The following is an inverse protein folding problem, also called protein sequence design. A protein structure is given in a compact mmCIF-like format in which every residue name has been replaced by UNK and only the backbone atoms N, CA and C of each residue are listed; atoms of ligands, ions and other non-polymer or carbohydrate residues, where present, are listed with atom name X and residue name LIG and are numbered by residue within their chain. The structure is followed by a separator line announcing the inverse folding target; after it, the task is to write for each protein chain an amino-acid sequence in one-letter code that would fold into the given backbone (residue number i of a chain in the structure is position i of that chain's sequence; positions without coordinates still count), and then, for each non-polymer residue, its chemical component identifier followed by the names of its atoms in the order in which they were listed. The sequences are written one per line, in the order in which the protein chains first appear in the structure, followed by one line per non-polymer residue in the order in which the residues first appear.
data_IF_405121589797
#
_entry.id   IF_405121589797
#
_cell.length_a   1.000
_cell.length_b   1.000
_cell.length_c   1.000
_cell.angle_alpha   90.00
_cell.angle_beta   90.00
_cell.angle_gamma   90.00
#
_symmetry.space_group_name_H-M   'P 1'
#
loop_
_entity.id
_entity.type
_entity.pdbx_description
1 polymer ?
#
# COMPACT_ATOMS: atom_id res chain seq x y z
N UNK A 1 -2.56 15.54 54.87
CA UNK A 1 -1.80 15.86 53.26
C UNK A 1 -1.00 14.14 52.80
N UNK A 2 -1.32 13.43 52.33
CA UNK A 2 -0.04 11.90 52.61
C UNK A 2 1.13 12.56 51.52
N UNK A 3 2.43 12.76 52.28
CA UNK A 3 3.44 13.16 51.85
C UNK A 3 3.88 12.27 49.72
N UNK A 4 3.09 10.92 49.93
CA UNK A 4 3.37 10.32 48.96
C UNK A 4 2.18 10.47 47.55
N UNK A 5 1.37 11.65 47.98
CA UNK A 5 0.78 11.82 46.64
C UNK A 5 1.49 13.32 46.12
N UNK A 6 1.83 13.85 47.16
CA UNK A 6 2.60 15.24 47.00
C UNK A 6 4.16 14.37 46.11
N UNK A 7 4.37 13.74 46.13
CA UNK A 7 5.83 13.49 45.45
C UNK A 7 5.84 12.85 43.52
N UNK A 8 4.61 12.23 43.66
CA UNK A 8 4.29 12.11 42.44
C UNK A 8 3.55 13.35 41.33
N UNK A 9 2.82 13.57 42.07
CA UNK A 9 2.02 15.32 41.31
C UNK A 9 3.35 15.82 41.04
N UNK A 10 4.37 15.89 42.22
CA UNK A 10 5.41 16.81 42.07
C UNK A 10 6.01 16.74 40.62
N UNK A 11 6.64 15.33 39.74
CA UNK A 11 7.50 14.98 39.00
C UNK A 11 6.60 15.40 37.12
N UNK A 12 5.08 15.32 37.77
CA UNK A 12 4.37 15.59 36.52
C UNK A 12 4.79 17.52 36.39
N UNK A 13 4.63 17.64 37.50
CA UNK A 13 4.39 19.50 37.86
C UNK A 13 5.90 20.27 37.44
N UNK A 14 6.94 19.29 38.24
CA UNK A 14 7.87 20.23 37.33
C UNK A 14 8.59 20.07 36.47
N UNK A 15 8.48 18.67 35.56
CA UNK A 15 8.79 17.90 34.23
C UNK A 15 7.95 18.74 32.88
N UNK A 16 6.81 18.70 33.26
CA UNK A 16 6.04 19.35 31.94
C UNK A 16 5.62 20.63 31.61
N UNK A 17 6.28 21.14 30.43
CA UNK A 17 5.70 22.64 30.57
C UNK A 17 5.02 23.24 29.78
N UNK A 18 4.71 22.86 28.75
CA UNK A 18 3.74 22.48 27.76
C UNK A 18 2.42 21.29 27.26
N UNK A 19 1.00 22.16 27.28
CA UNK A 19 0.28 20.69 27.03
C UNK A 19 0.44 20.06 25.57
N UNK A 20 0.31 18.65 25.93
CA UNK A 20 0.57 17.57 25.40
C UNK A 20 2.16 17.03 25.11
N UNK A 21 2.97 17.51 26.53
CA UNK A 21 4.25 16.93 26.83
C UNK A 21 3.71 15.57 27.47
N UNK A 22 4.64 14.66 27.39
CA UNK A 22 4.70 12.99 28.19
C UNK A 22 5.57 12.78 28.87
N UNK A 23 5.41 12.10 30.16
CA UNK A 23 7.00 11.55 31.07
C UNK A 23 7.15 10.71 30.49
N UNK A 24 8.74 10.08 30.21
CA UNK A 24 8.70 9.36 29.61
C UNK A 24 10.32 8.52 30.80
N UNK A 25 9.97 7.27 30.72
CA UNK A 25 11.58 6.72 31.91
C UNK A 25 12.46 7.23 30.62
N UNK A 26 13.26 8.18 30.90
CA UNK A 26 14.86 8.06 30.56
C UNK A 26 15.71 7.23 31.31
N UNK A 27 16.99 7.65 30.51
CA UNK A 27 17.91 6.76 31.12
C UNK A 27 18.85 6.09 32.30
N UNK A 28 18.17 7.26 33.05
CA UNK A 28 18.35 7.18 34.57
C UNK A 28 17.52 7.97 35.49
N UNK A 29 16.72 8.91 34.93
CA UNK A 29 15.29 9.38 35.55
C UNK A 29 14.12 9.38 34.31
N UNK A 30 13.24 10.19 35.53
CA UNK A 30 12.07 10.05 34.37
C UNK A 30 12.24 12.00 33.77
N UNK A 31 11.82 11.81 32.44
CA UNK A 31 12.19 13.04 31.37
C UNK A 31 11.14 13.29 30.75
N UNK A 32 11.03 14.89 30.14
CA UNK A 32 9.92 15.22 29.62
C UNK A 32 10.18 14.51 28.16
N UNK A 33 9.10 13.83 27.75
CA UNK A 33 9.00 13.81 26.11
C UNK A 33 8.25 15.17 25.56
N UNK A 34 9.19 15.92 24.70
CA UNK A 34 8.24 17.31 24.30
C UNK A 34 7.00 16.80 23.29
N UNK A 35 6.16 17.91 23.59
CA UNK A 35 4.49 17.48 22.58
C UNK A 35 5.41 17.31 21.39
N UNK A 36 4.22 16.09 20.43
CA UNK A 36 4.39 15.96 19.06
C UNK A 36 4.07 17.36 18.28
N UNK A 37 4.33 16.83 17.03
CA UNK A 37 3.49 18.36 16.13
C UNK A 37 2.60 17.65 15.53
N UNK A 38 1.91 17.92 15.02
CA UNK A 38 0.59 18.05 13.99
C UNK A 38 1.08 16.76 13.22
N UNK A 39 0.29 15.55 13.36
CA UNK A 39 0.26 14.55 11.96
C UNK A 39 1.51 13.19 12.02
N UNK A 40 2.13 13.44 13.48
CA UNK A 40 2.58 12.43 14.28
C UNK A 40 1.86 11.51 14.94
N UNK A 41 2.59 10.67 15.09
CA UNK A 41 2.03 9.49 16.39
C UNK A 41 3.26 9.22 16.99
N UNK A 42 3.34 8.82 18.34
CA UNK A 42 3.63 8.03 18.92
C UNK A 42 4.54 6.41 18.65
N UNK A 43 5.56 6.53 18.45
CA UNK A 43 6.00 5.06 17.93
C UNK A 43 7.08 4.73 19.31
N UNK A 44 6.62 3.35 19.55
CA UNK A 44 7.32 2.39 20.86
C UNK A 44 8.91 2.05 19.70
N UNK A 45 9.96 2.40 20.31
CA UNK A 45 11.25 1.75 19.91
C UNK A 45 11.82 0.45 20.24
N UNK A 46 10.85 -0.67 20.66
CA UNK A 46 11.42 -1.61 21.56
C UNK A 46 11.85 -1.58 23.20
N UNK A 47 12.54 -2.63 23.44
CA UNK A 47 12.81 -2.49 24.85
C UNK A 47 13.86 -1.62 25.31
N UNK A 48 14.12 -0.83 26.29
CA UNK A 48 15.21 0.22 26.58
C UNK A 48 15.18 1.20 25.61
N UNK A 49 14.49 1.60 24.87
CA UNK A 49 14.17 2.28 23.79
C UNK A 49 13.05 3.92 24.44
N UNK A 50 13.71 4.57 24.55
CA UNK A 50 12.73 6.05 24.83
C UNK A 50 11.90 5.65 23.40
N UNK A 51 10.33 6.41 23.46
CA UNK A 51 9.51 6.41 22.23
C UNK A 51 9.90 7.45 21.77
N UNK A 52 9.22 8.18 20.68
CA UNK A 52 9.64 9.08 19.65
C UNK A 52 8.18 9.53 18.94
N UNK A 53 8.19 10.92 18.20
CA UNK A 53 7.31 11.06 17.49
C UNK A 53 7.58 10.94 15.86
N UNK A 54 7.44 9.88 15.44
CA UNK A 54 7.37 9.46 13.91
C UNK A 54 6.18 9.84 12.91
N UNK A 55 6.78 10.25 12.16
CA UNK A 55 5.92 9.98 10.67
C UNK A 55 5.31 8.60 10.22
N UNK A 56 3.94 9.01 10.01
CA UNK A 56 3.90 7.39 8.98
C UNK A 56 4.34 8.30 7.72
N UNK A 57 5.05 6.93 6.98
CA UNK A 57 5.27 6.67 5.98
C UNK A 57 4.99 5.75 4.82
N UNK A 58 4.95 5.87 4.09
CA UNK A 58 4.45 5.09 2.87
C UNK A 58 4.79 3.68 3.05
N UNK A 59 6.30 2.98 3.55
CA UNK A 59 6.91 2.06 4.32
C UNK A 59 6.07 1.54 5.35
N UNK A 60 5.21 1.78 6.09
CA UNK A 60 3.69 1.60 7.03
C UNK A 60 2.64 0.84 6.91
N UNK A 61 2.76 1.14 5.75
CA UNK A 61 1.54 0.52 4.41
C UNK A 61 2.18 -0.89 3.98
N UNK A 62 1.59 -1.80 3.70
CA UNK A 62 1.72 -3.02 3.04
C UNK A 62 1.59 -2.80 2.00
N UNK A 63 2.99 -2.07 0.86
CA UNK A 63 3.06 -2.23 -0.93
C UNK A 63 3.96 -2.70 -1.36
N UNK A 64 3.47 -3.87 -2.28
CA UNK A 64 4.51 -4.11 -3.22
C UNK A 64 4.19 -3.55 -4.76
N UNK A 65 5.28 -3.25 -5.19
CA UNK A 65 5.18 -3.19 -6.93
C UNK A 65 6.07 -4.43 -7.53
N UNK A 66 6.07 -4.46 -8.49
CA UNK A 66 7.15 -5.34 -9.77
C UNK A 66 6.31 -5.15 -10.93
N UNK A 67 7.09 -5.21 -11.55
CA UNK A 67 7.21 -5.04 -13.33
C UNK A 67 7.12 -6.90 -14.10
N UNK A 68 6.32 -6.95 -14.49
CA UNK A 68 6.07 -8.32 -15.09
C UNK A 68 6.07 -8.20 -16.77
N UNK A 69 7.34 -9.23 -17.39
CA UNK A 69 6.98 -9.17 -18.78
C UNK A 69 6.32 -10.25 -19.33
N UNK A 70 5.98 -9.91 -20.50
CA UNK A 70 5.15 -11.33 -21.11
C UNK A 70 5.17 -11.14 -22.80
N UNK A 71 5.25 -12.04 -23.28
CA UNK A 71 5.60 -12.87 -24.23
C UNK A 71 4.43 -13.99 -24.57
N UNK A 72 3.68 -14.38 -23.85
CA UNK A 72 3.30 -15.59 -24.07
C UNK A 72 1.66 -15.29 -23.16
N UNK A 73 0.51 -15.64 -23.43
CA UNK A 73 -1.05 -16.20 -22.36
C UNK A 73 -0.78 -16.66 -21.31
N UNK A 74 -1.22 -16.74 -20.48
CA UNK A 74 -1.79 -17.46 -19.12
C UNK A 74 -1.68 -16.67 -18.44
N UNK A 75 -1.34 -17.41 -16.98
CA UNK A 75 -1.81 -17.01 -15.09
C UNK A 75 -0.51 -16.63 -15.21
N UNK A 76 -0.19 -15.45 -14.46
CA UNK A 76 0.68 -15.15 -13.47
C UNK A 76 0.15 -14.94 -12.29
N UNK A 77 1.38 -15.99 -11.24
CA UNK A 77 0.90 -15.81 -9.60
C UNK A 77 1.60 -14.77 -9.37
N UNK A 78 1.49 -13.94 -8.60
CA UNK A 78 2.48 -12.92 -7.52
C UNK A 78 2.16 -13.41 -6.13
N UNK A 79 3.07 -14.11 -5.49
CA UNK A 79 3.48 -14.57 -4.49
C UNK A 79 4.24 -14.28 -3.91
N UNK A 80 4.39 -14.92 -2.11
CA UNK A 80 5.49 -14.18 -1.40
C UNK A 80 5.89 -12.82 -1.12
N UNK A 81 4.01 -11.66 -1.14
CA UNK A 81 4.14 -10.33 -0.86
C UNK A 81 4.53 -10.32 0.76
N UNK A 82 3.83 -11.14 1.44
CA UNK A 82 4.07 -10.68 3.00
C UNK A 82 3.13 -10.46 3.51
N UNK A 83 1.42 -9.75 2.83
CA UNK A 83 0.52 -9.66 2.92
C UNK A 83 -0.33 -10.01 1.86
N UNK A 84 -1.63 -10.29 2.55
CA UNK A 84 -2.81 -10.49 1.62
C UNK A 84 -3.41 -8.92 0.78
N UNK A 85 -3.19 -8.94 -0.36
CA UNK A 85 -3.80 -7.62 -0.95
C UNK A 85 -4.86 -7.44 -1.02
N UNK A 86 -5.06 -6.48 -0.80
CA UNK A 86 -6.79 -6.01 -1.03
C UNK A 86 -7.04 -5.13 -2.21
N UNK A 87 -6.13 -4.15 -2.41
CA UNK A 87 -6.19 -3.43 -3.74
C UNK A 87 -5.06 -4.15 -4.59
N UNK A 88 -5.54 -4.02 -5.97
CA UNK A 88 -4.62 -4.08 -6.89
C UNK A 88 -4.80 -2.91 -8.25
N UNK A 89 -3.74 -1.96 -8.42
CA UNK A 89 -3.77 -1.31 -9.56
C UNK A 89 -2.41 -1.67 -10.81
N UNK A 90 -2.92 -1.76 -11.67
CA UNK A 90 -2.18 -2.20 -13.10
C UNK A 90 -2.01 -1.45 -14.60
N UNK A 91 -1.09 -1.28 -14.62
CA UNK A 91 -0.57 -0.08 -15.38
C UNK A 91 0.25 -1.13 -16.23
N UNK A 92 -0.09 -0.47 -17.91
CA UNK A 92 0.38 -1.65 -19.09
C UNK A 92 0.92 -0.56 -20.11
N UNK A 93 1.91 -0.94 -21.10
CA UNK A 93 2.37 -0.10 -22.06
C UNK A 93 3.35 -1.58 -22.60
N UNK A 94 3.23 -1.04 -24.22
CA UNK A 94 4.17 -1.86 -25.47
C UNK A 94 5.67 -1.71 -25.38
N UNK A 95 6.19 -1.50 -25.85
CA UNK A 95 7.78 -1.11 -26.59
C UNK A 95 7.56 -0.61 -27.88
N UNK A 96 6.46 -0.42 -27.98
CA UNK A 96 6.39 0.22 -29.76
C UNK A 96 6.07 1.16 -30.32
N UNK A 97 5.01 2.23 -29.13
CA UNK A 97 4.55 3.29 -29.29
C UNK A 97 3.17 3.29 -28.67
N UNK A 98 2.88 2.53 -28.63
CA UNK A 98 1.19 2.72 -27.89
C UNK A 98 1.52 3.83 -26.85
N UNK A 99 0.04 4.59 -25.77
CA UNK A 99 -0.32 5.03 -25.18
C UNK A 99 -0.02 4.83 -23.89
N UNK A 100 0.12 5.14 -22.55
CA UNK A 100 -0.09 4.84 -21.64
C UNK A 100 -1.55 4.33 -21.22
N UNK A 101 -1.97 3.17 -21.02
CA UNK A 101 -2.99 2.42 -20.58
C UNK A 101 -3.33 2.41 -19.32
N UNK A 102 -4.33 2.65 -18.24
CA UNK A 102 -4.68 2.72 -17.03
C UNK A 102 -5.85 1.76 -16.44
N UNK A 103 -5.74 0.96 -15.66
CA UNK A 103 -6.76 0.22 -15.41
C UNK A 103 -6.78 -0.22 -13.81
N UNK A 104 -7.70 0.27 -12.86
CA UNK A 104 -7.87 0.14 -11.30
C UNK A 104 -8.85 -1.25 -11.22
N UNK A 105 -8.71 -1.79 -10.10
CA UNK A 105 -9.61 -2.90 -9.86
C UNK A 105 -9.42 -3.21 -8.27
N UNK A 106 -11.16 -3.12 -8.07
CA UNK A 106 -10.63 -3.74 -6.72
C UNK A 106 -11.55 -5.10 -6.15
N UNK A 107 -11.05 -5.72 -5.26
CA UNK A 107 -11.77 -7.17 -4.82
C UNK A 107 -11.87 -7.22 -3.94
N UNK A 108 -13.29 -8.02 -3.38
CA UNK A 108 -13.80 -8.48 -2.23
C UNK A 108 -14.27 -9.40 -2.57
N UNK A 109 -14.33 -10.52 -1.27
CA UNK A 109 -15.18 -11.70 -1.02
C UNK A 109 -16.33 -12.40 -2.11
N UNK A 110 -17.16 -10.82 -2.27
CA UNK A 110 -18.40 -10.72 -3.14
C UNK A 110 -18.58 -10.58 -4.15
N UNK A 111 -17.10 -9.93 -4.87
CA UNK A 111 -16.94 -9.83 -6.58
C UNK A 111 -15.79 -8.59 -6.51
N UNK A 112 -15.61 -8.79 -7.70
CA UNK A 112 -14.59 -8.30 -8.45
C UNK A 112 -15.02 -6.29 -9.27
N UNK A 113 -14.70 -5.37 -8.93
CA UNK A 113 -15.28 -4.38 -10.13
C UNK A 113 -13.71 -3.51 -10.27
N UNK A 114 -13.99 -3.04 -11.56
CA UNK A 114 -12.51 -2.14 -12.29
C UNK A 114 -13.36 -1.10 -12.80
N UNK A 115 -12.31 0.14 -12.73
CA UNK A 115 -12.70 1.17 -14.38
C UNK A 115 -11.32 1.24 -15.00
N UNK A 116 -11.40 0.81 -16.37
CA UNK A 116 -10.31 1.13 -17.41
C UNK A 116 -10.64 2.34 -18.20
N UNK A 117 -9.85 2.62 -18.50
CA UNK A 117 -9.14 4.08 -19.49
C UNK A 117 -8.67 3.98 -20.60
N UNK A 118 -9.07 4.09 -21.94
CA UNK A 118 -7.84 3.42 -23.03
C UNK A 118 -7.55 5.06 -23.30
N UNK A 119 -6.68 5.87 -23.79
CA UNK A 119 -5.93 6.83 -24.40
C UNK A 119 -5.62 6.63 -25.80
N UNK A 120 -6.68 6.73 -27.06
CA UNK A 120 -6.44 6.17 -28.38
C UNK A 120 -7.52 6.03 -28.88
N UNK A 121 -8.66 5.88 -28.41
CA UNK A 121 -9.81 6.00 -28.57
C UNK A 121 -11.26 5.45 -28.69
N UNK A 122 -11.35 4.20 -28.10
CA UNK A 122 -12.95 3.78 -28.00
C UNK A 122 -13.60 2.65 -26.40
N UNK A 123 -12.84 3.28 -25.52
CA UNK A 123 -13.07 1.95 -24.15
C UNK A 123 -13.26 3.12 -22.99
N UNK A 124 -14.46 3.01 -22.03
CA UNK A 124 -14.15 3.19 -21.00
C UNK A 124 -15.50 2.50 -20.31
N UNK A 125 -14.86 1.56 -19.08
CA UNK A 125 -15.76 0.32 -18.80
C UNK A 125 -15.58 0.44 -17.70
N UNK A 126 -16.83 0.32 -16.63
CA UNK A 126 -17.20 0.13 -15.04
C UNK A 126 -17.82 -1.37 -15.44
N UNK A 127 -17.07 -2.53 -14.97
CA UNK A 127 -17.61 -4.10 -14.81
C UNK A 127 -17.58 -4.75 -13.70
N UNK A 128 -18.69 -5.81 -13.39
CA UNK A 128 -17.98 -6.45 -12.25
C UNK A 128 -18.36 -7.81 -12.63
N UNK A 129 -16.28 -8.45 -12.22
CA UNK A 129 -16.21 -9.90 -12.71
C UNK A 129 -15.30 -9.56 -14.66
N UNK A 130 -14.65 -10.03 -14.33
CA UNK A 130 -13.05 -10.32 -15.58
C UNK A 130 -12.93 -8.71 -15.97
N UNK A 131 -12.12 -7.85 -15.26
CA UNK A 131 -11.89 -6.25 -14.74
C UNK A 131 -10.52 -6.43 -15.64
N UNK A 132 -10.26 -5.33 -16.28
CA UNK A 132 -9.32 -4.65 -17.54
C UNK A 132 -9.58 -5.64 -18.74
N UNK A 133 -9.94 -4.54 -19.90
CA UNK A 133 -9.32 -4.36 -21.40
C UNK A 133 -8.59 -3.81 -21.58
N UNK A 134 -7.40 -3.86 -21.61
CA UNK A 134 -5.92 -2.81 -21.58
C UNK A 134 -5.92 -2.92 -23.22
N UNK A 135 -6.06 -2.52 -24.25
CA UNK A 135 -5.74 -2.55 -25.63
C UNK A 135 -4.90 -1.94 -26.53
N UNK A 136 -3.69 -2.45 -26.08
CA UNK A 136 -2.61 -2.23 -26.93
C UNK A 136 -2.76 -2.98 -27.91
N UNK A 137 -2.31 -1.81 -29.22
CA UNK A 137 -1.87 -2.05 -30.41
C UNK A 137 -2.06 -3.60 -30.88
N UNK A 138 -2.84 -4.65 -31.33
CA UNK A 138 -2.57 -6.20 -31.80
C UNK A 138 -2.77 -6.74 -30.78
N UNK A 139 -3.57 -6.64 -29.75
CA UNK A 139 -4.17 -7.85 -29.51
C UNK A 139 -3.80 -8.62 -27.99
N UNK A 140 -2.42 -7.83 -27.48
CA UNK A 140 -2.15 -7.89 -26.21
C UNK A 140 -3.26 -7.63 -24.67
N UNK A 141 -3.93 -8.16 -24.03
CA UNK A 141 -4.23 -7.85 -22.71
C UNK A 141 -4.26 -8.71 -21.32
N UNK A 142 -4.95 -7.82 -20.50
CA UNK A 142 -4.89 -8.46 -19.41
C UNK A 142 -6.17 -9.00 -18.87
N UNK A 143 -6.59 -9.72 -18.77
CA UNK A 143 -8.17 -9.87 -18.05
C UNK A 143 -8.29 -9.45 -17.10
N UNK A 144 -7.59 -9.63 -16.00
CA UNK A 144 -8.07 -9.01 -14.63
C UNK A 144 -7.24 -9.91 -13.76
N UNK A 145 -7.61 -9.69 -12.38
CA UNK A 145 -6.62 -9.75 -11.33
C UNK A 145 -7.92 -11.40 -10.96
N UNK A 146 -7.28 -12.36 -10.96
CA UNK A 146 -8.02 -13.85 -11.15
C UNK A 146 -8.56 -14.01 -9.55
N UNK A 147 -7.64 -14.34 -8.73
CA UNK A 147 -7.90 -14.91 -7.28
C UNK A 147 -6.71 -14.14 -6.36
N UNK A 148 -7.11 -14.05 -5.72
CA UNK A 148 -6.79 -13.16 -4.12
C UNK A 148 -6.44 -14.69 -3.33
N UNK A 149 -5.15 -14.59 -3.28
CA UNK A 149 -4.31 -15.85 -2.32
C UNK A 149 -3.30 -15.10 -1.18
N UNK A 150 -3.73 -16.31 0.26
CA UNK A 150 -2.66 -15.92 0.72
C UNK A 150 -1.13 -15.06 0.65
N UNK A 151 -1.31 -13.75 1.23
CA UNK A 151 0.25 -13.51 0.46
C UNK A 151 0.30 -13.16 -1.01
N UNK A 152 -0.93 -13.23 -1.44
CA UNK A 152 -0.87 -13.09 -2.92
C UNK A 152 -2.03 -13.02 -3.56
N UNK A 153 -1.61 -13.01 -5.30
CA UNK A 153 -3.03 -12.69 -6.07
C UNK A 153 -2.50 -13.27 -7.20
N UNK A 154 -3.60 -13.92 -8.05
CA UNK A 154 -2.96 -14.29 -9.57
C UNK A 154 -3.83 -13.06 -10.67
N UNK A 155 -2.84 -13.30 -11.74
CA UNK A 155 -3.11 -12.39 -13.07
C UNK A 155 -3.28 -13.13 -14.34
N UNK A 156 -4.66 -13.12 -15.02
CA UNK A 156 -4.90 -13.64 -15.95
C UNK A 156 -4.22 -12.51 -17.13
N UNK A 157 -3.65 -13.31 -18.15
CA UNK A 157 -3.26 -12.42 -19.28
C UNK A 157 -3.78 -13.18 -20.61
N UNK A 158 -4.26 -12.35 -21.84
CA UNK A 158 -4.56 -12.97 -23.36
C UNK A 158 -3.54 -12.49 -24.03
N UNK A 159 -2.48 -12.81 -24.49
CA UNK A 159 -1.30 -12.43 -25.77
C UNK A 159 -2.16 -13.00 -26.82
N UNK A 160 -3.29 -12.12 -27.81
CA UNK A 160 -2.99 -12.74 -29.36
C UNK A 160 -2.15 -11.78 -30.64
N UNK A 161 -1.14 -10.75 -29.84
CA UNK A 161 0.07 -10.15 -30.57
C UNK A 161 1.28 -11.06 -30.24
N UNK A 162 2.10 -10.71 -31.05
CA UNK A 162 3.63 -11.50 -30.84
C UNK A 162 4.59 -10.41 -30.02
N UNK A 163 4.16 -9.51 -29.63
CA UNK A 163 4.90 -8.19 -29.11
C UNK A 163 5.08 -8.25 -27.16
N UNK A 164 6.22 -8.73 -26.83
CA UNK A 164 6.34 -8.01 -25.70
C UNK A 164 5.49 -7.30 -24.95
N UNK A 165 5.01 -7.38 -24.20
CA UNK A 165 4.03 -6.10 -22.97
C UNK A 165 4.78 -6.31 -21.67
N UNK A 166 5.45 -4.78 -21.46
CA UNK A 166 5.35 -4.59 -19.56
C UNK A 166 3.63 -4.26 -19.06
N UNK A 167 3.83 -5.09 -17.96
CA UNK A 167 2.67 -4.34 -16.89
C UNK A 167 3.44 -4.20 -15.35
N UNK A 168 2.77 -3.20 -14.83
CA UNK A 168 3.72 -2.75 -13.83
C UNK A 168 2.49 -2.98 -13.31
N UNK A 169 2.44 -3.64 -11.47
CA UNK A 169 1.11 -3.79 -10.65
C UNK A 169 1.71 -3.01 -9.05
N UNK A 170 0.81 -1.95 -8.31
CA UNK A 170 1.07 -2.08 -7.31
C UNK A 170 -0.14 -2.30 -6.28
N UNK A 171 0.51 -3.61 -5.71
CA UNK A 171 -0.30 -4.15 -4.88
C UNK A 171 -0.46 -3.65 -3.10
N UNK A 172 -1.23 -3.28 -2.37
CA UNK A 172 -1.89 -2.85 -1.22
C UNK A 172 -2.33 -3.95 -0.60
N UNK A 173 -1.77 -4.29 0.64
CA UNK A 173 -2.53 -5.15 1.75
C UNK A 173 -3.59 -4.59 2.51
#
# INVERSE_FOLDING_TARGET
MNIMQIITDYIARSTLTTKGDLVVRGDSLPERLAAGTLGRFLQANGSGQKPSWQKVSISDFDIAHDTILRSTGGVENVNGLGFDAKLVLLLARTFTGGGPEISIGWINTLGQSCVTQEVGGTTSQIGTSNCIRNYIDASNYMLGVGSLVTGGFSINFTLVGTATTRFNYLAIG
#
